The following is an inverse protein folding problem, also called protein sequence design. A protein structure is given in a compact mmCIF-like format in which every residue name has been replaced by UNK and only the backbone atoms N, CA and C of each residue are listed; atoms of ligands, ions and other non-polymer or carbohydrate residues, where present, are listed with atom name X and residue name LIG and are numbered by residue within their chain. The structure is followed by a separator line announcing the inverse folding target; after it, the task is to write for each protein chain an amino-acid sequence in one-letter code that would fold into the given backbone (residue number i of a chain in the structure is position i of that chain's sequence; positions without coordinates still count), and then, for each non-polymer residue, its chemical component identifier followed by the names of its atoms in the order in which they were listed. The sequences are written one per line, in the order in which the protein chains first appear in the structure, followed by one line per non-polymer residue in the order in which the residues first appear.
data_IF_793974143637
#
_entry.id   IF_793974143637
#
_cell.length_a   1.000
_cell.length_b   1.000
_cell.length_c   1.000
_cell.angle_alpha   90.00
_cell.angle_beta   90.00
_cell.angle_gamma   90.00
#
_symmetry.space_group_name_H-M   'P 1'
#
loop_
_entity.id
_entity.type
_entity.pdbx_description
1 polymer ?
#
# COMPACT_ATOMS: atom_id res chain seq x y z
N UNK A 1 1.76 -16.48 -66.92
CA UNK A 1 0.88 -17.19 -65.10
C UNK A 1 1.10 -15.76 -64.22
N UNK A 2 -0.20 -15.22 -64.15
CA UNK A 2 0.12 -14.41 -62.57
C UNK A 2 -0.31 -14.92 -61.33
N UNK A 3 -0.03 -14.83 -60.36
CA UNK A 3 -0.41 -15.42 -59.14
C UNK A 3 -1.58 -14.82 -58.66
N UNK A 4 -2.59 -15.07 -58.10
CA UNK A 4 -3.65 -14.28 -57.32
C UNK A 4 -3.22 -13.24 -56.07
N UNK A 5 -3.09 -12.44 -55.77
CA UNK A 5 -3.04 -11.56 -54.15
C UNK A 5 -4.04 -12.15 -53.75
N UNK A 6 -4.21 -13.02 -52.49
CA UNK A 6 -5.32 -12.97 -51.80
C UNK A 6 -5.32 -11.54 -50.74
N UNK A 7 -6.12 -10.98 -50.64
CA UNK A 7 -6.47 -9.50 -50.46
C UNK A 7 -6.88 -10.52 -48.98
N UNK A 8 -5.82 -10.22 -47.76
CA UNK A 8 -6.46 -10.43 -46.50
C UNK A 8 -7.41 -9.74 -45.88
N UNK A 9 -8.87 -9.69 -46.00
CA UNK A 9 -9.85 -9.15 -45.25
C UNK A 9 -9.59 -9.08 -44.33
N UNK A 10 -8.53 -7.84 -43.78
CA UNK A 10 -8.71 -7.28 -41.71
C UNK A 10 -10.27 -6.89 -41.85
N UNK A 11 -10.82 -7.98 -41.29
CA UNK A 11 -12.29 -8.06 -40.68
C UNK A 11 -12.40 -6.57 -39.47
N UNK A 12 -12.42 -5.76 -39.79
CA UNK A 12 -12.72 -4.58 -38.45
C UNK A 12 -13.94 -5.38 -37.45
N UNK A 13 -13.08 -6.03 -36.43
CA UNK A 13 -13.88 -6.41 -35.30
C UNK A 13 -14.77 -5.20 -34.93
N UNK A 14 -16.34 -4.90 -34.71
CA UNK A 14 -16.26 -3.31 -34.94
C UNK A 14 -16.42 -3.23 -33.36
N UNK A 15 -15.89 -1.94 -32.67
CA UNK A 15 -15.62 -1.51 -31.17
C UNK A 15 -16.23 -2.40 -29.91
N UNK A 16 -17.66 -2.31 -30.38
CA UNK A 16 -18.40 -3.22 -29.41
C UNK A 16 -17.57 -4.65 -29.27
N UNK A 17 -17.46 -5.69 -30.00
CA UNK A 17 -16.71 -6.71 -30.10
C UNK A 17 -15.57 -6.99 -29.18
N UNK A 18 -14.53 -6.24 -29.21
CA UNK A 18 -13.42 -5.82 -29.13
C UNK A 18 -13.63 -5.20 -27.19
N UNK A 19 -14.78 -4.70 -27.06
CA UNK A 19 -14.93 -4.82 -25.83
C UNK A 19 -15.28 -5.22 -24.92
N UNK A 20 -16.13 -6.55 -25.90
CA UNK A 20 -16.91 -7.56 -24.83
C UNK A 20 -16.19 -8.60 -24.82
N UNK A 21 -14.67 -8.55 -25.84
CA UNK A 21 -13.97 -10.02 -25.60
C UNK A 21 -13.04 -9.12 -24.70
N UNK A 22 -12.26 -8.01 -24.18
CA UNK A 22 -11.75 -7.53 -23.43
C UNK A 22 -12.39 -7.59 -21.66
N UNK A 23 -13.72 -7.08 -21.95
CA UNK A 23 -14.48 -7.66 -20.62
C UNK A 23 -14.36 -9.17 -20.35
N UNK A 24 -14.54 -9.91 -21.70
CA UNK A 24 -14.87 -11.55 -21.16
C UNK A 24 -13.47 -12.31 -20.82
N UNK A 25 -12.64 -12.17 -20.67
CA UNK A 25 -10.76 -12.09 -20.54
C UNK A 25 -10.56 -11.80 -19.11
N UNK A 26 -11.07 -10.55 -18.47
CA UNK A 26 -10.82 -10.01 -17.46
C UNK A 26 -10.70 -11.30 -16.37
N UNK A 27 -9.87 -11.68 -15.72
CA UNK A 27 -10.08 -12.90 -14.76
C UNK A 27 -10.80 -12.03 -13.24
N UNK A 28 -11.31 -12.70 -12.74
CA UNK A 28 -12.70 -12.50 -11.92
C UNK A 28 -12.23 -11.60 -10.74
N UNK A 29 -11.25 -12.02 -10.53
CA UNK A 29 -10.48 -10.86 -9.52
C UNK A 29 -9.60 -9.98 -9.71
N UNK A 30 -9.34 -9.42 -11.12
CA UNK A 30 -9.06 -8.02 -11.39
C UNK A 30 -9.69 -7.18 -10.92
N UNK A 31 -9.31 -6.15 -10.73
CA UNK A 31 -10.27 -4.68 -10.80
C UNK A 31 -9.79 -3.82 -12.06
N UNK A 32 -11.18 -3.29 -12.32
CA UNK A 32 -11.61 -2.59 -13.87
C UNK A 32 -10.80 -1.35 -13.67
N UNK A 33 -10.43 -1.10 -14.61
CA UNK A 33 -9.10 -0.32 -15.30
C UNK A 33 -9.61 1.20 -14.90
N UNK A 34 -10.84 1.56 -15.01
CA UNK A 34 -11.01 2.43 -14.45
C UNK A 34 -10.65 2.68 -12.64
N UNK A 35 -10.89 1.98 -12.23
CA UNK A 35 -10.45 1.64 -10.94
C UNK A 35 -9.25 1.77 -10.48
N UNK A 36 -7.84 1.33 -11.32
CA UNK A 36 -6.75 1.47 -11.09
C UNK A 36 -6.23 3.00 -11.52
N UNK A 37 -6.98 3.48 -12.72
CA UNK A 37 -6.54 4.51 -12.43
C UNK A 37 -6.88 5.55 -11.13
N UNK A 38 -8.28 5.47 -10.88
CA UNK A 38 -8.81 6.18 -9.53
C UNK A 38 -7.70 5.78 -8.53
N UNK A 39 -7.33 4.65 -7.97
CA UNK A 39 -5.98 4.17 -6.97
C UNK A 39 -4.94 5.11 -7.11
N UNK A 40 -4.41 5.05 -8.56
CA UNK A 40 -3.12 6.08 -9.12
C UNK A 40 -2.83 7.57 -8.80
N UNK A 41 -4.66 7.81 -9.10
CA UNK A 41 -4.48 9.31 -9.11
C UNK A 41 -4.48 9.46 -7.19
N UNK A 42 -5.61 9.06 -6.92
CA UNK A 42 -5.95 9.32 -5.57
C UNK A 42 -5.00 8.76 -4.02
N UNK A 43 -3.92 7.66 -4.51
CA UNK A 43 -2.99 7.35 -3.90
C UNK A 43 -1.77 7.99 -2.98
N UNK A 44 -1.80 9.35 -3.61
CA UNK A 44 -1.26 10.06 -3.03
C UNK A 44 -2.00 10.64 -1.57
N UNK A 45 -3.36 11.08 -2.10
CA UNK A 45 -4.17 11.94 -0.98
C UNK A 45 -4.59 11.03 -0.03
N UNK A 46 -4.92 9.83 -0.28
CA UNK A 46 -5.01 8.90 0.54
C UNK A 46 -4.27 8.64 1.70
N UNK A 47 -2.70 8.48 1.05
CA UNK A 47 -1.58 8.11 1.88
C UNK A 47 -1.39 9.75 2.78
N UNK A 48 -1.72 10.42 2.07
CA UNK A 48 -1.43 12.32 3.12
C UNK A 48 -2.74 12.49 4.35
N UNK A 49 -3.98 11.92 3.83
CA UNK A 49 -5.04 11.94 4.69
C UNK A 49 -4.68 10.80 5.62
N UNK A 50 -4.35 9.33 5.11
CA UNK A 50 -3.51 8.49 6.63
C UNK A 50 -2.29 8.88 7.31
N UNK A 51 -1.38 10.19 6.93
CA UNK A 51 -0.35 10.45 7.83
C UNK A 51 -1.09 11.56 8.63
N UNK A 52 -1.91 12.78 8.66
CA UNK A 52 -2.42 13.51 9.19
C UNK A 52 -3.54 13.00 9.94
N UNK A 53 -4.17 11.84 9.73
CA UNK A 53 -4.79 10.96 11.12
C UNK A 53 -3.45 10.77 12.19
N UNK A 54 -2.68 9.80 11.36
CA UNK A 54 -1.85 9.54 12.10
C UNK A 54 -0.73 9.97 13.10
N UNK A 55 -0.40 11.93 12.85
CA UNK A 55 -0.11 12.62 12.99
C UNK A 55 -0.12 12.69 14.37
N UNK A 56 -1.37 13.32 14.89
CA UNK A 56 -1.47 13.16 16.90
C UNK A 56 -1.09 11.84 17.64
N UNK A 57 -1.58 10.99 17.35
CA UNK A 57 -0.88 10.21 18.19
C UNK A 57 0.73 9.90 17.76
N UNK A 58 1.25 9.86 16.97
CA UNK A 58 3.14 9.82 16.87
C UNK A 58 3.33 11.10 17.03
N UNK A 59 2.90 11.82 17.42
CA UNK A 59 3.17 13.01 18.18
C UNK A 59 3.48 12.61 19.63
N UNK A 60 2.16 12.01 20.42
CA UNK A 60 2.25 12.10 21.41
C UNK A 60 2.93 10.70 21.94
N UNK A 61 3.17 9.43 20.80
CA UNK A 61 4.09 8.95 20.75
C UNK A 61 5.44 9.05 21.08
N UNK A 62 5.90 10.30 20.00
CA UNK A 62 6.94 11.03 20.32
C UNK A 62 7.38 11.63 22.01
N UNK A 63 6.61 12.19 22.48
CA UNK A 63 6.78 12.89 23.99
C UNK A 63 6.52 11.77 24.80
N UNK A 64 5.65 11.07 24.44
CA UNK A 64 5.57 9.55 25.37
C UNK A 64 6.97 8.84 25.54
N UNK A 65 7.21 8.41 24.30
CA UNK A 65 8.54 7.80 23.99
C UNK A 65 10.03 8.57 24.06
N UNK A 66 10.08 9.53 24.45
CA UNK A 66 10.82 10.38 25.35
C UNK A 66 11.35 10.10 26.72
N UNK A 67 10.37 9.70 27.26
CA UNK A 67 9.86 9.74 28.66
C UNK A 67 10.24 7.94 29.20
N UNK A 68 9.98 6.92 28.05
CA UNK A 68 10.45 5.70 28.50
C UNK A 68 11.31 5.41 27.66
N UNK A 69 12.81 5.85 27.58
CA UNK A 69 13.80 4.97 26.85
C UNK A 69 14.30 3.48 27.49
N UNK A 70 14.26 2.79 27.06
CA UNK A 70 14.73 1.20 26.82
C UNK A 70 15.77 0.83 27.55
N UNK A 71 16.99 1.90 28.10
CA UNK A 71 17.75 1.94 28.90
C UNK A 71 18.25 1.97 30.59
N UNK A 72 16.06 2.20 30.51
CA UNK A 72 15.66 1.64 31.86
C UNK A 72 15.34 0.46 32.48
N UNK A 73 15.55 -0.44 31.00
CA UNK A 73 14.61 -2.06 31.77
C UNK A 73 16.65 -2.89 31.84
N UNK A 74 17.75 -1.92 31.56
CA UNK A 74 19.10 -2.35 32.16
C UNK A 74 19.61 -1.65 33.54
N UNK A 75 18.39 -1.08 33.90
CA UNK A 75 18.42 -0.49 35.68
C UNK A 75 17.05 -1.05 36.36
N UNK A 76 16.14 -2.19 35.77
CA UNK A 76 15.31 -2.72 36.81
C UNK A 76 13.97 -2.50 36.61
N UNK A 77 13.46 -1.79 35.97
CA UNK A 77 12.04 -1.36 35.90
C UNK A 77 10.95 -2.24 35.64
N UNK A 78 9.93 -2.69 35.80
CA UNK A 78 9.11 -3.67 35.78
C UNK A 78 8.24 -3.75 34.00
N UNK A 79 8.19 -4.77 33.73
CA UNK A 79 8.16 -5.36 32.39
C UNK A 79 6.70 -4.87 31.78
N UNK A 80 5.53 -4.33 32.23
CA UNK A 80 4.24 -3.79 32.29
C UNK A 80 4.32 -2.42 31.47
N UNK A 81 5.57 -1.73 31.37
CA UNK A 81 6.02 -0.12 30.98
C UNK A 81 6.35 -0.69 29.51
N UNK A 82 6.74 -1.72 29.11
CA UNK A 82 7.67 -2.23 27.49
C UNK A 82 6.91 -2.17 26.66
N UNK A 83 5.42 -2.67 26.68
CA UNK A 83 4.58 -2.72 25.83
C UNK A 83 4.12 -1.34 25.07
N UNK A 84 4.13 -0.37 25.98
CA UNK A 84 3.71 0.74 25.02
C UNK A 84 5.11 1.72 24.65
N UNK A 85 6.45 1.64 25.37
CA UNK A 85 7.44 1.79 24.50
C UNK A 85 7.60 1.41 22.90
N UNK A 86 7.73 -0.21 22.91
CA UNK A 86 7.56 -0.75 21.73
C UNK A 86 6.46 0.28 20.83
N UNK A 87 5.37 0.03 21.36
CA UNK A 87 4.44 0.42 20.63
C UNK A 87 4.01 2.13 20.13
N UNK A 88 4.87 2.98 20.78
CA UNK A 88 5.38 4.00 20.07
C UNK A 88 6.54 4.11 19.20
N UNK A 89 7.20 3.07 19.37
CA UNK A 89 8.47 2.84 18.00
C UNK A 89 8.01 2.26 17.37
N UNK A 90 6.93 1.39 16.99
CA UNK A 90 6.41 1.12 15.93
C UNK A 90 5.85 1.81 15.38
N UNK A 91 5.12 2.99 15.88
CA UNK A 91 4.23 3.79 15.23
C UNK A 91 4.77 5.02 14.91
N UNK A 92 5.70 5.43 15.19
CA UNK A 92 6.95 6.30 14.81
C UNK A 92 7.65 5.73 13.44
N UNK A 93 7.92 4.78 13.40
CA UNK A 93 8.48 3.87 12.25
C UNK A 93 7.43 3.34 11.43
N UNK A 94 6.25 3.58 11.55
CA UNK A 94 5.48 3.06 10.85
C UNK A 94 4.95 4.74 9.97
N UNK A 95 4.81 5.75 10.75
CA UNK A 95 4.76 7.13 9.96
C UNK A 95 5.73 7.53 9.48
N UNK A 96 7.07 7.42 9.68
CA UNK A 96 8.01 7.75 8.68
C UNK A 96 7.89 6.96 7.41
N UNK A 97 7.33 5.62 7.36
CA UNK A 97 7.30 5.26 6.02
C UNK A 97 6.31 5.85 5.18
N UNK A 98 5.47 6.00 6.11
CA UNK A 98 3.65 6.55 5.22
C UNK A 98 3.93 7.96 4.68
N UNK A 99 4.59 8.63 5.64
CA UNK A 99 5.37 10.24 5.13
C UNK A 99 6.28 10.58 4.26
N UNK A 100 7.25 9.13 4.04
CA UNK A 100 7.91 8.78 2.98
C UNK A 100 7.59 8.59 1.62
N UNK A 101 5.93 7.46 1.60
CA UNK A 101 5.57 7.57 0.84
C UNK A 101 4.77 8.46 0.07
N UNK A 102 4.31 9.78 0.80
CA UNK A 102 3.72 10.74 -0.17
C UNK A 102 4.41 11.00 -1.02
N UNK A 103 5.42 11.69 -1.02
CA UNK A 103 6.18 12.39 -2.31
C UNK A 103 6.31 11.42 -3.50
N UNK A 104 6.67 10.52 -3.15
CA UNK A 104 7.14 9.57 -4.65
C UNK A 104 5.17 8.83 -5.17
N UNK A 105 4.45 8.94 -4.14
CA UNK A 105 3.09 9.02 -4.84
C UNK A 105 3.09 9.93 -5.50
N UNK A 106 2.60 11.67 -4.98
CA UNK A 106 2.59 12.24 -6.15
C UNK A 106 3.02 12.16 -7.64
N UNK A 107 4.28 11.96 -7.53
CA UNK A 107 5.22 11.65 -8.68
C UNK A 107 4.87 10.92 -9.52
N UNK A 108 3.86 9.65 -8.81
CA UNK A 108 3.87 8.50 -9.32
C UNK A 108 4.87 7.47 -9.72
N UNK A 109 5.82 7.26 -8.76
CA UNK A 109 6.92 6.31 -8.56
C UNK A 109 6.33 5.43 -8.07
N UNK A 110 6.75 4.27 -8.55
CA UNK A 110 6.69 3.07 -7.76
C UNK A 110 7.24 2.94 -6.39
N UNK A 111 8.14 3.40 -5.73
CA UNK A 111 8.88 3.54 -4.55
C UNK A 111 7.91 4.18 -3.39
N UNK A 112 7.05 4.91 -3.52
CA UNK A 112 5.98 5.03 -2.80
C UNK A 112 5.14 3.67 -2.34
N UNK A 113 5.21 2.93 -3.16
CA UNK A 113 4.01 1.71 -3.19
C UNK A 113 4.99 0.57 -2.23
N UNK A 114 6.36 1.07 -2.77
CA UNK A 114 7.40 0.02 -1.61
C UNK A 114 7.22 0.16 -0.01
N UNK A 115 7.19 1.77 -0.24
CA UNK A 115 7.00 2.52 1.57
C UNK A 115 5.58 1.87 2.08
N UNK A 116 4.90 2.15 1.45
CA UNK A 116 3.21 1.09 1.51
C UNK A 116 3.23 0.12 2.62
N UNK A 117 3.86 -0.87 1.49
CA UNK A 117 4.17 -2.23 2.09
C UNK A 117 4.98 -2.84 3.10
N UNK A 118 5.82 -1.49 3.21
CA UNK A 118 6.48 -1.65 4.32
C UNK A 118 6.41 -1.39 5.41
N UNK A 119 5.19 0.16 5.53
CA UNK A 119 4.34 0.48 6.65
C UNK A 119 3.62 -0.90 6.91
N UNK A 120 2.90 -1.37 6.21
CA UNK A 120 2.05 -2.72 6.19
C UNK A 120 2.43 -3.60 6.91
N UNK A 121 3.55 -4.02 6.61
CA UNK A 121 4.65 -5.20 7.18
C UNK A 121 4.99 -4.76 8.94
N UNK A 122 5.51 -3.48 8.91
CA UNK A 122 5.42 -2.76 10.33
C UNK A 122 4.24 -3.07 11.42
N UNK A 123 3.08 -2.68 10.42
CA UNK A 123 2.00 -2.77 10.65
C UNK A 123 1.27 -4.61 11.33
N UNK A 124 1.40 -5.16 10.41
CA UNK A 124 1.15 -6.76 10.83
C UNK A 124 1.90 -7.06 11.81
N UNK A 125 3.38 -6.73 11.86
CA UNK A 125 4.06 -7.03 12.92
C UNK A 125 3.72 -6.84 14.43
N UNK A 126 3.21 -5.33 14.40
CA UNK A 126 2.67 -4.87 15.61
C UNK A 126 1.55 -5.46 16.23
N UNK A 127 0.32 -6.26 14.91
CA UNK A 127 -0.71 -6.87 15.12
C UNK A 127 -0.57 -7.79 15.86
N UNK A 128 0.34 -8.51 15.70
CA UNK A 128 0.36 -10.08 15.86
C UNK A 128 1.05 -9.95 17.37
N UNK A 129 1.90 -8.92 17.82
CA UNK A 129 2.49 -8.53 19.01
C UNK A 129 1.24 -8.69 19.78
N UNK A 130 0.10 -7.94 19.64
CA UNK A 130 -1.30 -7.43 20.25
C UNK A 130 -2.15 -8.32 19.69
N UNK A 131 -2.35 -9.81 19.27
CA UNK A 131 -2.90 -10.48 19.55
C UNK A 131 -4.09 -10.24 18.27
N UNK A 132 -3.84 -9.11 17.23
CA UNK A 132 -5.41 -8.71 16.26
C UNK A 132 -4.58 -9.10 15.02
N UNK A 133 -3.48 -10.22 14.94
CA UNK A 133 -3.12 -10.56 13.68
C UNK A 133 -3.60 -10.09 12.37
N UNK A 134 -5.63 -10.64 12.56
CA UNK A 134 -6.42 -10.96 11.16
C UNK A 134 -6.58 -9.58 10.62
N UNK A 135 -6.50 -8.23 11.52
CA UNK A 135 -6.43 -7.30 10.88
C UNK A 135 -5.34 -6.71 10.24
N UNK A 136 -4.33 -7.08 11.01
CA UNK A 136 -2.50 -6.97 10.37
C UNK A 136 -2.71 -7.63 8.68
N UNK A 137 -2.65 -8.72 8.75
CA UNK A 137 -2.65 -9.65 7.76
C UNK A 137 -3.42 -9.02 6.53
N UNK A 138 -4.71 -8.53 6.84
CA UNK A 138 -5.83 -7.83 6.22
C UNK A 138 -5.34 -6.68 5.23
N UNK A 139 -4.67 -5.58 6.25
CA UNK A 139 -3.82 -4.44 5.64
C UNK A 139 -3.13 -4.44 4.42
N UNK A 140 -1.87 -5.95 5.25
CA UNK A 140 -0.55 -5.85 4.40
C UNK A 140 -0.95 -6.81 3.36
N UNK A 141 -1.51 -7.99 3.11
CA UNK A 141 -2.68 -8.20 1.90
C UNK A 141 -3.27 -6.92 0.78
N UNK A 142 -4.10 -6.81 1.57
CA UNK A 142 -5.10 -5.56 0.54
C UNK A 142 -3.90 -4.40 -0.12
N UNK A 143 -2.75 -4.18 1.07
CA UNK A 143 -1.54 -3.03 0.16
C UNK A 143 -1.17 -3.84 -0.92
N UNK A 144 -0.86 -4.87 -0.35
CA UNK A 144 -0.10 -5.65 -1.44
C UNK A 144 -1.21 -6.55 -2.98
N UNK A 145 -2.51 -6.71 -2.67
CA UNK A 145 -2.98 -6.69 -3.85
C UNK A 145 -3.06 -5.54 -4.84
N UNK A 146 -3.03 -4.28 -4.17
CA UNK A 146 -3.30 -3.22 -5.10
C UNK A 146 -2.30 -2.51 -5.37
N UNK A 147 -0.65 -2.77 -4.96
CA UNK A 147 0.07 -2.55 -5.45
C UNK A 147 0.78 -3.42 -6.57
N UNK A 148 0.18 -4.55 -6.46
CA UNK A 148 0.20 -5.62 -7.99
C UNK A 148 -0.34 -5.25 -8.99
N UNK A 149 -1.59 -5.31 -8.24
CA UNK A 149 -2.69 -4.11 -9.37
C UNK A 149 -2.30 -2.89 -10.32
N UNK A 150 -1.77 -2.30 -9.62
CA UNK A 150 -1.32 -0.87 -9.63
C UNK A 150 0.04 -0.66 -10.44
N UNK A 151 1.01 -1.38 -10.13
CA UNK A 151 2.63 -1.56 -10.53
C UNK A 151 2.53 -1.47 -12.17
N UNK A 152 1.75 -1.76 -12.79
CA UNK A 152 2.15 -1.65 -14.31
C UNK A 152 1.60 0.07 -14.58
N UNK A 153 0.88 0.53 -14.13
CA UNK A 153 0.53 2.43 -14.10
C UNK A 153 1.72 3.23 -13.94
N UNK A 154 2.65 2.51 -12.78
CA UNK A 154 3.91 3.56 -12.40
C UNK A 154 5.04 3.46 -13.35
N UNK A 155 5.29 4.69 -13.37
CA UNK A 155 6.80 4.76 -14.04
C UNK A 155 8.33 4.21 -13.27
#
# INVERSE_FOLDING_TARGET
MARPTQRRVYRQASGNQNLASRYNSRRWYEIPDWAKVWVVDNAGWVTAIIALVLFPPTLLALVLGVYRLPFLDFLGVPTSANGLGLAAAVLIIKFIFVVAAIRPLFKREIKGWYFLVAAATVHLAHSVILQHAITGTAVLLGTVYLYVMVRRRYH
#
